data_IF_356603826364
#
_entry.id   IF_356603826364
#
_cell.length_a   1.000
_cell.length_b   1.000
_cell.length_c   1.000
_cell.angle_alpha   90.00
_cell.angle_beta   90.00
_cell.angle_gamma   90.00
#
_symmetry.space_group_name_H-M   'P 1'
#
loop_
_entity.id
_entity.type
_entity.pdbx_description
1 polymer ?
#
# COMPACT_ATOMS: atom_id res chain seq x y z
N UNK A 1 -12.38 20.81 1.68
CA UNK A 1 -11.12 20.74 1.41
C UNK A 1 -10.46 22.02 1.80
N UNK A 2 -10.63 23.04 1.71
CA UNK A 2 -9.73 24.21 1.82
C UNK A 2 -9.56 24.20 3.62
N UNK A 3 -10.96 24.02 4.58
CA UNK A 3 -10.53 23.95 5.77
C UNK A 3 -9.49 23.05 6.31
N UNK A 4 -10.08 22.20 5.76
CA UNK A 4 -8.69 20.38 6.81
C UNK A 4 -6.96 21.31 5.89
N UNK A 5 -7.21 21.84 5.24
CA UNK A 5 -5.68 22.24 4.27
C UNK A 5 -5.18 23.77 4.91
N UNK A 6 -6.13 24.01 5.92
CA UNK A 6 -5.64 25.51 6.70
C UNK A 6 -5.15 24.80 8.19
N UNK A 7 -5.50 23.66 8.17
CA UNK A 7 -5.41 23.16 10.00
C UNK A 7 -4.03 22.97 10.42
N UNK A 8 -3.16 23.06 11.20
CA UNK A 8 -2.34 23.65 11.68
C UNK A 8 -1.47 21.86 11.59
N UNK A 9 -2.02 20.86 11.76
CA UNK A 9 -1.43 19.49 12.44
C UNK A 9 -1.13 19.24 10.47
N UNK A 10 -2.07 19.46 9.36
CA UNK A 10 -2.34 19.19 8.37
C UNK A 10 -0.80 19.97 7.78
N UNK A 11 -0.56 20.70 7.47
CA UNK A 11 0.56 22.01 7.25
C UNK A 11 1.50 21.12 7.80
N UNK A 12 1.67 21.03 9.16
CA UNK A 12 3.27 20.36 9.59
C UNK A 12 3.13 18.97 9.12
N UNK A 13 2.32 18.56 8.85
CA UNK A 13 2.61 16.76 7.94
C UNK A 13 2.94 17.01 6.71
N UNK A 14 2.25 17.69 5.88
CA UNK A 14 3.02 18.23 4.65
C UNK A 14 4.05 19.35 4.43
N UNK A 15 4.36 19.72 5.47
CA UNK A 15 5.82 20.05 5.41
C UNK A 15 6.72 18.71 5.82
N UNK A 16 6.56 17.92 7.06
CA UNK A 16 7.71 16.88 6.97
C UNK A 16 7.36 15.87 5.93
N UNK A 17 6.70 15.49 5.41
CA UNK A 17 6.77 15.11 4.05
C UNK A 17 7.51 15.43 2.92
N UNK A 18 7.51 16.69 3.06
CA UNK A 18 8.82 17.43 1.77
C UNK A 18 9.94 17.45 2.55
N UNK A 19 9.93 17.53 3.78
CA UNK A 19 11.48 17.30 4.31
C UNK A 19 12.15 16.11 4.68
N UNK A 20 11.13 15.11 4.46
CA UNK A 20 11.49 13.55 4.60
C UNK A 20 11.77 12.79 3.60
N UNK A 21 11.67 13.47 2.24
CA UNK A 21 11.55 13.00 0.97
C UNK A 21 12.78 12.03 0.66
N UNK A 22 13.85 12.32 0.95
CA UNK A 22 15.04 11.42 1.27
C UNK A 22 14.88 10.08 1.60
N UNK A 23 14.27 10.29 2.57
CA UNK A 23 14.15 8.91 3.39
C UNK A 23 12.81 8.01 2.47
N UNK A 24 11.78 8.53 2.25
CA UNK A 24 10.88 8.24 1.65
C UNK A 24 11.54 7.59 0.18
N UNK A 25 12.17 8.05 -0.39
CA UNK A 25 12.63 8.02 -1.74
C UNK A 25 13.59 6.56 -1.33
N UNK A 26 14.43 6.66 -0.53
CA UNK A 26 15.73 4.83 -0.06
C UNK A 26 14.88 4.34 0.45
N UNK A 27 13.74 4.13 1.32
CA UNK A 27 12.46 3.05 1.54
C UNK A 27 12.10 2.93 -0.02
N UNK A 28 11.61 3.21 -0.65
CA UNK A 28 10.93 2.69 -1.98
C UNK A 28 12.14 2.29 -2.49
N UNK A 29 13.21 2.72 -2.95
CA UNK A 29 14.63 1.86 -3.57
C UNK A 29 14.89 0.94 -3.56
N UNK A 30 14.94 0.53 -1.53
CA UNK A 30 15.25 -0.91 -1.10
C UNK A 30 13.96 -1.76 -1.40
N UNK A 31 12.57 -0.95 -0.99
CA UNK A 31 11.31 -2.39 -0.93
C UNK A 31 11.33 -2.49 -2.42
N UNK A 32 12.01 -1.85 -3.44
CA UNK A 32 11.35 -2.11 -5.08
C UNK A 32 12.35 -3.11 -5.68
N UNK A 33 13.74 -3.58 -4.94
CA UNK A 33 14.69 -4.89 -5.24
C UNK A 33 14.34 -5.69 -4.35
N UNK A 34 13.08 -5.69 -3.33
CA UNK A 34 12.54 -7.18 -3.31
C UNK A 34 11.69 -8.28 -3.82
N UNK A 35 12.26 -9.48 -4.27
CA UNK A 35 11.24 -10.11 -5.26
C UNK A 35 9.91 -10.16 -4.86
N UNK A 36 8.98 -10.26 -5.39
CA UNK A 36 7.50 -10.30 -4.72
C UNK A 36 6.58 -10.59 -6.10
N UNK A 37 6.24 -11.79 -6.58
CA UNK A 37 5.50 -12.32 -7.62
C UNK A 37 4.29 -12.52 -6.94
N UNK A 38 3.17 -12.19 -7.24
CA UNK A 38 1.77 -12.88 -6.82
C UNK A 38 1.85 -14.11 -6.23
N UNK A 39 1.92 -14.54 -4.52
CA UNK A 39 1.41 -15.77 -4.33
C UNK A 39 3.30 -15.78 -3.21
N UNK A 40 4.41 -14.93 -3.42
CA UNK A 40 5.40 -14.97 -3.07
C UNK A 40 6.23 -13.82 -2.49
N UNK A 41 4.96 -13.01 -1.69
CA UNK A 41 5.31 -11.26 -1.47
C UNK A 41 6.14 -11.87 0.20
N UNK A 42 6.29 -13.17 0.72
CA UNK A 42 6.31 -12.85 2.00
C UNK A 42 7.39 -12.13 2.34
N UNK A 43 9.13 -11.74 1.92
CA UNK A 43 9.89 -10.96 2.20
C UNK A 43 9.39 -9.73 1.94
N UNK A 44 8.90 -8.81 1.18
CA UNK A 44 8.78 -7.79 1.01
C UNK A 44 7.48 -7.78 2.09
N UNK A 45 6.30 -8.26 2.09
CA UNK A 45 5.77 -8.35 3.87
C UNK A 45 6.25 -8.14 4.84
N UNK A 46 7.16 -8.65 5.07
CA UNK A 46 8.21 -8.77 6.50
C UNK A 46 8.82 -7.61 6.23
N UNK A 47 9.56 -7.25 5.63
CA UNK A 47 9.86 -5.79 5.15
C UNK A 47 9.07 -4.45 5.62
N UNK A 48 7.86 -4.99 4.70
CA UNK A 48 6.77 -3.65 5.24
C UNK A 48 6.52 -3.41 6.29
N UNK A 49 6.38 -4.87 7.36
CA UNK A 49 5.53 -5.11 8.67
C UNK A 49 6.70 -4.27 9.49
N UNK A 50 8.45 -4.29 9.30
CA UNK A 50 9.29 -3.65 10.26
C UNK A 50 8.71 -2.10 10.22
N UNK A 51 8.61 -1.39 8.74
CA UNK A 51 8.77 -0.23 8.47
C UNK A 51 7.40 0.27 9.28
N UNK A 52 6.37 -0.45 9.29
CA UNK A 52 4.82 -0.07 9.52
C UNK A 52 4.79 0.43 10.96
N UNK A 53 5.63 -0.63 12.03
CA UNK A 53 6.07 -0.55 13.40
C UNK A 53 6.78 1.07 13.66
N UNK A 54 8.12 1.01 12.35
CA UNK A 54 9.12 2.32 12.77
C UNK A 54 7.94 3.19 12.55
N UNK A 55 7.07 3.23 11.42
CA UNK A 55 6.02 4.73 11.20
C UNK A 55 5.37 5.23 12.28
N UNK A 56 5.21 3.69 13.28
CA UNK A 56 4.52 4.02 14.64
C UNK A 56 3.17 3.54 14.74
N UNK A 57 2.68 3.00 13.47
CA UNK A 57 1.97 1.86 13.87
C UNK A 57 0.92 1.08 14.83
N UNK A 58 0.33 1.10 15.51
CA UNK A 58 -0.37 0.13 15.94
C UNK A 58 -1.13 -1.10 15.78
N UNK A 59 -1.23 -2.32 16.40
CA UNK A 59 -1.46 -3.57 16.17
C UNK A 59 -1.06 -4.28 14.36
N UNK A 60 0.38 -4.21 14.68
CA UNK A 60 1.12 -4.11 13.11
C UNK A 60 1.01 -5.81 12.88
N UNK A 61 0.37 -6.17 11.85
CA UNK A 61 0.37 -8.08 11.92
C UNK A 61 0.65 -8.25 10.24
N UNK A 62 0.72 -9.46 9.73
CA UNK A 62 0.64 -10.09 8.75
C UNK A 62 -0.37 -11.14 8.70
N UNK A 63 -1.67 -10.97 7.80
CA UNK A 63 -2.81 -11.86 7.78
C UNK A 63 -2.66 -13.47 7.49
N UNK A 64 -3.46 -13.99 7.34
CA UNK A 64 -3.46 -15.46 6.71
C UNK A 64 -3.05 -15.43 5.33
N UNK A 65 -3.41 -14.31 4.48
CA UNK A 65 -3.13 -14.35 2.86
C UNK A 65 -1.85 -14.01 2.90
N UNK A 66 -1.06 -13.16 3.69
CA UNK A 66 -0.44 -12.19 3.41
C UNK A 66 -0.11 -10.76 3.36
N UNK A 67 -1.19 -9.92 3.44
CA UNK A 67 -1.26 -8.82 4.04
C UNK A 67 -0.62 -8.43 5.42
N UNK A 68 0.27 -7.21 4.77
CA UNK A 68 0.42 -6.29 6.32
C UNK A 68 -0.62 -5.39 6.26
N UNK A 69 -1.06 -5.28 7.62
CA UNK A 69 -1.76 -4.53 8.13
C UNK A 69 -1.41 -3.29 9.37
N UNK A 70 -1.89 -2.97 9.27
CA UNK A 70 -1.19 -1.34 10.60
C UNK A 70 -2.67 -0.60 10.67
N UNK A 71 -2.65 0.16 12.36
CA UNK A 71 -3.72 1.01 13.04
C UNK A 71 -2.78 2.11 13.01
N UNK A 72 -3.61 2.98 12.50
CA UNK A 72 -3.32 4.44 13.05
C UNK A 72 -4.77 4.67 13.76
N UNK A 73 -4.43 4.48 15.78
CA UNK A 73 -5.98 5.05 16.57
C UNK A 73 -5.71 6.26 15.87
N UNK A 74 -7.49 6.56 16.20
CA UNK A 74 -8.06 7.56 16.25
C UNK A 74 -8.03 8.15 17.99
N UNK A 75 -9.02 9.29 18.28
CA UNK A 75 -9.43 9.54 19.41
C UNK A 75 -10.85 9.10 19.98
N UNK A 76 -11.56 8.88 19.38
CA UNK A 76 -13.20 8.60 19.60
C UNK A 76 -13.60 7.62 18.67
N UNK A 77 -14.83 7.53 18.31
CA UNK A 77 -15.94 6.80 17.59
C UNK A 77 -16.14 7.24 15.81
N UNK A 78 -15.21 7.61 15.58
CA UNK A 78 -15.54 8.27 14.26
C UNK A 78 -15.16 6.72 13.40
N UNK A 79 -15.48 7.16 12.14
CA UNK A 79 -15.30 6.54 10.77
C UNK A 79 -13.91 5.55 10.80
N UNK A 80 -13.93 4.45 10.73
CA UNK A 80 -13.05 3.37 10.18
C UNK A 80 -12.54 3.67 8.62
N UNK A 81 -11.74 3.69 7.84
CA UNK A 81 -10.95 4.07 6.95
C UNK A 81 -9.65 3.15 6.66
N UNK A 82 -9.76 2.60 5.51
CA UNK A 82 -8.40 1.64 5.24
C UNK A 82 -8.27 2.70 4.02
N UNK A 83 -6.37 2.58 3.86
CA UNK A 83 -5.66 3.11 2.70
C UNK A 83 -4.97 2.07 2.22
N UNK A 84 -5.06 1.49 1.14
CA UNK A 84 -4.14 0.60 0.99
C UNK A 84 -3.22 0.96 -0.45
N UNK A 85 -2.45 -0.53 -0.81
CA UNK A 85 -1.52 0.04 -2.27
C UNK A 85 -1.20 -2.05 -2.14
N UNK A 86 -0.59 -2.17 -3.20
CA UNK A 86 -0.21 -3.71 -3.66
C UNK A 86 1.37 -4.02 -3.24
N UNK A 87 1.77 -5.03 -2.74
CA UNK A 87 2.88 -5.81 -2.80
C UNK A 87 3.36 -5.93 -3.67
N UNK A 88 2.61 -6.98 -4.53
CA UNK A 88 3.42 -8.17 -5.53
C UNK A 88 3.17 -7.17 -6.86
N UNK A 89 4.03 -8.01 -7.83
CA UNK A 89 4.42 -7.49 -8.80
C UNK A 89 3.89 -8.40 -9.88
N UNK A 90 4.15 -8.52 -11.26
CA UNK A 90 3.82 -9.18 -12.56
C UNK A 90 5.26 -9.55 -12.49
N UNK A 91 6.39 -9.81 -12.01
CA UNK A 91 7.39 -10.00 -12.23
C UNK A 91 8.08 -11.62 -11.63
N UNK A 92 8.44 -12.38 -12.42
CA UNK A 92 8.98 -13.50 -11.49
C UNK A 92 10.22 -13.24 -10.82
N UNK A 93 10.42 -14.02 -9.69
CA UNK A 93 11.40 -13.97 -8.86
C UNK A 93 12.50 -13.76 -9.24
N UNK A 94 13.17 -14.76 -10.74
CA UNK A 94 14.41 -14.97 -10.80
C UNK A 94 15.06 -13.22 -11.85
N UNK A 95 13.59 -12.27 -12.04
CA UNK A 95 14.25 -11.13 -12.41
C UNK A 95 14.92 -10.08 -12.13
N UNK A 96 15.83 -9.56 -13.21
CA UNK A 96 16.86 -8.52 -12.35
C UNK A 96 16.35 -7.30 -11.91
N UNK A 97 16.42 -7.18 -10.67
CA UNK A 97 15.93 -6.29 -9.50
C UNK A 97 16.89 -4.97 -9.89
N UNK A 98 17.92 -5.05 -10.27
CA UNK A 98 18.84 -4.27 -10.15
C UNK A 98 18.42 -2.88 -10.62
N UNK A 99 18.72 -2.06 -9.74
CA UNK A 99 18.37 -0.53 -9.48
C UNK A 99 19.56 0.27 -10.37
N UNK A 100 18.52 0.81 -11.91
CA UNK A 100 19.37 1.30 -12.46
C UNK A 100 19.29 2.82 -12.17
N UNK A 101 20.16 4.17 -12.35
CA UNK A 101 19.93 5.39 -11.97
C UNK A 101 20.46 6.28 -13.16
N UNK A 102 19.71 7.25 -13.78
CA UNK A 102 20.21 7.79 -15.00
C UNK A 102 19.59 9.18 -14.41
N UNK A 103 20.53 9.93 -13.98
CA UNK A 103 20.59 11.66 -13.99
C UNK A 103 19.62 11.73 -12.28
N UNK A 104 18.49 11.99 -12.66
CA UNK A 104 17.29 12.23 -11.26
C UNK A 104 16.27 10.58 -11.94
N UNK A 105 16.56 10.28 -12.29
CA UNK A 105 15.21 8.88 -12.98
C UNK A 105 16.18 7.79 -12.69
N UNK A 106 15.11 7.01 -11.63
CA UNK A 106 15.18 5.60 -10.85
C UNK A 106 14.54 4.85 -12.14
N UNK A 107 15.31 3.43 -12.12
CA UNK A 107 14.18 2.17 -12.94
C UNK A 107 14.14 1.15 -12.13
N UNK A 108 13.28 0.24 -11.96
CA UNK A 108 13.36 -1.30 -11.48
C UNK A 108 12.17 -1.38 -11.83
N UNK A 109 12.00 -2.90 -11.91
CA UNK A 109 10.93 -3.90 -12.17
C UNK A 109 9.83 -3.65 -11.46
N UNK A 110 8.36 -3.03 -11.34
CA UNK A 110 7.55 -3.10 -10.00
C UNK A 110 8.25 -1.59 -9.52
N UNK A 111 8.94 -0.68 -10.10
CA UNK A 111 9.29 0.48 -8.94
C UNK A 111 7.96 1.82 -8.68
N UNK A 112 7.21 1.42 -9.90
CA UNK A 112 6.55 2.42 -9.99
C UNK A 112 4.76 1.66 -9.73
N UNK A 113 4.67 0.52 -10.32
CA UNK A 113 3.04 -0.62 -9.79
C UNK A 113 3.69 -1.44 -8.89
N UNK A 114 2.94 -1.29 -8.03
CA UNK A 114 3.00 -0.93 -7.13
C UNK A 114 3.87 -0.32 -5.68
N UNK A 115 5.26 -0.38 -5.63
CA UNK A 115 5.89 -0.35 -4.53
C UNK A 115 6.58 1.09 -4.12
N UNK A 116 5.86 1.90 -5.29
CA UNK A 116 5.58 3.46 -4.79
C UNK A 116 4.43 3.63 -3.89
N UNK A 117 3.41 3.33 -3.98
CA UNK A 117 2.05 3.40 -3.45
C UNK A 117 2.12 3.13 -2.14
N UNK A 118 3.24 1.81 -1.82
CA UNK A 118 4.04 1.22 -0.24
C UNK A 118 4.57 1.89 0.57
N UNK A 119 5.49 2.65 -0.74
CA UNK A 119 6.36 3.81 0.30
C UNK A 119 5.75 5.53 0.79
N UNK A 120 4.68 5.30 -0.28
CA UNK A 120 3.61 6.55 -0.21
C UNK A 120 2.67 6.34 1.40
N UNK A 121 2.29 4.98 1.29
CA UNK A 121 1.43 4.55 2.44
C UNK A 121 2.35 4.77 3.97
N UNK A 122 3.62 4.49 4.30
CA UNK A 122 4.76 4.24 5.20
C UNK A 122 4.86 5.84 5.29
N UNK A 123 5.22 6.48 4.42
CA UNK A 123 5.57 8.26 4.60
C UNK A 123 4.50 8.73 5.14
N UNK A 124 3.44 8.36 4.79
CA UNK A 124 2.07 9.45 4.91
C UNK A 124 1.88 8.80 6.76
N UNK A 125 2.19 7.44 7.38
CA UNK A 125 1.96 6.89 8.86
C UNK A 125 2.92 7.90 8.88
N UNK A 126 4.47 7.89 9.02
CA UNK A 126 5.58 8.78 9.64
C UNK A 126 5.61 9.50 9.80
N UNK A 127 4.88 10.21 8.63
CA UNK A 127 3.89 12.14 8.79
C UNK A 127 3.19 12.15 9.86
N UNK A 128 2.14 11.59 10.31
CA UNK A 128 0.94 11.35 11.07
C UNK A 128 1.75 11.37 12.76
N UNK A 129 2.56 10.14 12.65
CA UNK A 129 3.04 10.06 13.84
C UNK A 129 3.93 11.14 13.96
N UNK A 130 4.60 11.62 13.57
CA UNK A 130 5.73 12.97 13.38
C UNK A 130 5.21 14.01 14.15
N UNK A 131 4.15 14.35 13.52
CA UNK A 131 2.69 15.69 14.05
C UNK A 131 2.57 15.11 14.93
N UNK A 132 1.88 14.30 15.40
CA UNK A 132 1.30 13.96 16.61
C UNK A 132 -0.68 13.79 15.81
N UNK A 133 -1.11 14.12 14.76
CA UNK A 133 -2.15 14.40 13.97
C UNK A 133 -2.81 13.14 14.60
N UNK A 134 -4.32 13.35 15.15
CA UNK A 134 -5.25 12.70 15.32
C UNK A 134 -6.69 12.99 15.01
N UNK A 135 -7.81 11.83 14.13
CA UNK A 135 -8.52 11.70 13.76
C UNK A 135 -9.84 11.40 14.79
N UNK A 136 -10.99 11.83 14.77
CA UNK A 136 -11.75 10.83 15.29
C UNK A 136 -11.46 9.27 15.59
N UNK A 137 -11.66 9.26 13.94
CA UNK A 137 -11.92 7.40 13.53
C UNK A 137 -10.46 6.88 13.24
N UNK A 138 -10.38 5.77 13.27
CA UNK A 138 -9.07 4.99 12.89
C UNK A 138 -8.84 4.71 11.68
N UNK A 139 -7.70 4.85 10.94
CA UNK A 139 -7.23 4.43 9.48
C UNK A 139 -6.34 3.42 9.70
N UNK A 140 -6.56 2.50 8.96
CA UNK A 140 -5.98 1.04 8.20
C UNK A 140 -4.94 1.30 7.20
N UNK A 141 -3.54 1.37 7.62
CA UNK A 141 -2.71 1.01 6.15
C UNK A 141 -2.84 -0.56 6.39
N UNK A 142 -3.05 -0.71 4.85
CA UNK A 142 -2.83 -2.48 4.22
C UNK A 142 -2.09 -2.14 3.38
N UNK A 143 -0.91 -3.18 2.87
CA UNK A 143 -0.03 -3.36 1.95
C UNK A 143 -0.53 -4.67 1.69
N UNK A 144 -1.37 -4.67 0.31
CA UNK A 144 -2.11 -6.23 0.11
C UNK A 144 -1.51 -6.95 -0.73
N UNK A 145 -1.36 -8.15 -0.74
CA UNK A 145 -1.11 -8.84 -1.65
C UNK A 145 -1.75 -9.69 -2.95
N UNK A 146 -1.09 -10.10 -3.79
CA UNK A 146 -2.09 -10.89 -5.05
C UNK A 146 -3.07 -9.94 -5.37
N UNK A 147 -2.71 -8.67 -5.91
CA UNK A 147 -3.49 -7.52 -6.75
C UNK A 147 -3.50 -7.88 -8.16
N UNK A 148 -2.46 -8.46 -8.74
CA UNK A 148 -1.68 -8.51 -10.41
C UNK A 148 -2.07 -10.00 -10.52
N UNK A 149 -2.93 -9.86 -11.94
CA UNK A 149 -3.01 -11.33 -12.66
C UNK A 149 -3.60 -12.34 -12.26
N UNK A 150 -3.01 -12.99 -12.20
CA UNK A 150 -4.00 -14.14 -11.36
C UNK A 150 -4.11 -14.58 -10.39
N UNK A 151 -3.58 -13.44 -8.98
CA UNK A 151 -3.38 -12.91 -7.86
C UNK A 151 -5.69 -12.32 -7.79
N UNK A 152 -5.65 -11.94 -8.91
CA UNK A 152 -7.11 -12.14 -8.30
C UNK A 152 -7.76 -10.97 -7.76
N UNK A 153 -6.49 -10.13 -6.79
CA UNK A 153 -7.51 -9.07 -6.14
C UNK A 153 -7.47 -9.96 -4.63
N UNK A 154 -6.73 -10.91 -4.49
CA UNK A 154 -6.79 -12.19 -3.02
C UNK A 154 -7.07 -11.55 -1.88
N UNK A 155 -5.27 -10.55 -1.64
CA UNK A 155 -5.58 -9.93 -0.47
C UNK A 155 -6.84 -8.92 0.09
N UNK A 156 -6.62 -8.11 -1.31
CA UNK A 156 -8.31 -6.94 -0.39
C UNK A 156 -9.34 -7.75 -0.72
N UNK A 157 -9.61 -8.71 -1.41
CA UNK A 157 -11.07 -9.79 -1.20
C UNK A 157 -11.09 -10.00 0.11
N UNK A 158 -10.37 -10.61 0.93
CA UNK A 158 -9.84 -11.33 2.41
C UNK A 158 -10.45 -10.05 3.10
N UNK A 159 -10.07 -9.13 3.06
CA UNK A 159 -10.21 -8.21 4.08
C UNK A 159 -11.10 -7.40 4.20
N UNK A 160 -11.90 -7.42 2.54
CA UNK A 160 -13.39 -7.23 2.85
C UNK A 160 -14.50 -8.33 3.32
N UNK A 161 -14.12 -9.51 2.78
CA UNK A 161 -15.17 -10.20 2.88
C UNK A 161 -14.84 -10.76 4.34
N UNK A 162 -13.72 -11.72 5.24
CA UNK A 162 -13.53 -12.33 6.10
C UNK A 162 -13.22 -11.47 6.98
N UNK A 163 -12.58 -10.43 7.01
CA UNK A 163 -11.77 -9.76 8.13
C UNK A 163 -13.28 -8.64 8.23
N UNK A 164 -13.55 -8.00 7.57
CA UNK A 164 -14.74 -7.24 7.85
C UNK A 164 -15.82 -7.36 8.99
N UNK A 165 -15.97 -9.01 8.88
CA UNK A 165 -16.98 -9.56 9.58
C UNK A 165 -16.02 -9.79 11.26
N UNK A 166 -15.16 -9.68 11.29
CA UNK A 166 -14.26 -10.38 12.55
C UNK A 166 -13.38 -8.75 13.29
N UNK A 167 -13.43 -7.87 12.70
CA UNK A 167 -12.46 -6.88 12.75
C UNK A 167 -13.45 -5.34 13.08
N UNK A 168 -14.49 -5.09 12.24
CA UNK A 168 -15.19 -4.26 12.04
C UNK A 168 -15.63 -3.90 10.18
N UNK A 169 -16.52 -3.29 10.13
CA UNK A 169 -16.43 -2.34 8.42
C UNK A 169 -15.90 -1.23 9.08
N UNK A 170 -15.35 -0.95 7.25
CA UNK A 170 -14.92 0.08 7.30
C UNK A 170 -16.20 0.91 6.58
N UNK A 171 -16.08 2.27 6.72
CA UNK A 171 -16.59 3.60 6.20
C UNK A 171 -16.44 4.16 5.15
N UNK A 172 -14.71 3.64 4.79
CA UNK A 172 -14.04 4.29 3.69
C UNK A 172 -12.83 3.14 3.26
N UNK A 173 -12.58 3.29 1.68
CA UNK A 173 -11.49 3.00 1.53
C UNK A 173 -10.79 3.60 0.04
N UNK A 174 -9.64 3.80 0.03
CA UNK A 174 -8.66 4.33 -0.90
C UNK A 174 -7.52 3.36 -1.22
N UNK A 175 -7.67 3.05 -2.41
CA UNK A 175 -6.76 2.38 -2.83
C UNK A 175 -5.18 3.60 -3.78
N UNK A 176 -4.35 3.84 -3.17
CA UNK A 176 -3.42 3.80 -3.89
C UNK A 176 -2.74 3.35 -4.83
N UNK A 177 -2.91 3.48 -6.39
CA UNK A 177 -2.55 2.84 -7.22
C UNK A 177 -2.85 3.20 -8.75
N UNK A 178 -2.36 4.51 -9.06
CA UNK A 178 -2.73 5.51 -10.05
C UNK A 178 -0.79 5.88 -10.44
N UNK A 179 -1.17 6.26 -11.61
CA UNK A 179 0.42 7.03 -11.89
C UNK A 179 0.05 8.32 -12.24
N UNK A 180 -1.44 8.77 -12.20
CA UNK A 180 -1.92 9.96 -12.20
C UNK A 180 -1.90 10.55 -10.57
N UNK A 181 -1.32 11.94 -10.63
CA UNK A 181 -1.40 12.56 -8.80
C UNK A 181 -2.74 13.79 -8.98
N UNK A 182 -3.21 13.75 -10.02
CA UNK A 182 -4.79 14.80 -10.47
C UNK A 182 -5.79 14.14 -10.84
N UNK A 183 -6.22 12.82 -10.14
CA UNK A 183 -7.38 12.05 -10.71
C UNK A 183 -7.94 11.13 -9.57
N UNK A 184 -9.20 11.30 -9.19
CA UNK A 184 -9.51 10.16 -8.16
C UNK A 184 -10.42 9.42 -9.12
N UNK A 185 -10.07 7.65 -8.91
CA UNK A 185 -10.97 6.96 -9.86
C UNK A 185 -11.81 6.66 -9.03
N UNK A 186 -13.55 6.89 -9.16
CA UNK A 186 -14.66 6.15 -8.14
C UNK A 186 -15.23 5.19 -8.67
N UNK A 187 -15.11 5.00 -9.94
CA UNK A 187 -16.03 4.21 -10.43
C UNK A 187 -15.20 2.87 -11.75
N UNK A 188 -15.36 1.68 -11.35
CA UNK A 188 -14.80 1.06 -12.02
C UNK A 188 -15.57 -0.31 -12.77
N UNK A 189 -14.78 -1.14 -13.79
CA UNK A 189 -15.84 -1.76 -14.79
C UNK A 189 -15.18 -2.98 -14.03
N UNK A 190 -16.03 -4.37 -13.68
CA UNK A 190 -15.68 -6.09 -13.57
C UNK A 190 -14.78 -6.14 -14.81
N UNK A 191 -14.34 -7.04 -13.87
CA UNK A 191 -13.34 -7.77 -14.85
C UNK A 191 -13.54 -9.31 -14.32
N UNK A 192 -13.26 -10.37 -15.69
CA UNK A 192 -13.48 -11.86 -15.55
C UNK A 192 -12.40 -12.45 -16.37
N UNK A 193 -11.34 -13.27 -15.78
CA UNK A 193 -10.66 -14.37 -16.53
C UNK A 193 -11.05 -15.57 -16.62
N UNK A 194 -10.45 -15.78 -17.92
CA UNK A 194 -10.48 -17.43 -18.15
C UNK A 194 -9.29 -17.82 -18.81
N UNK A 195 -9.40 -19.16 -18.51
CA UNK A 195 -8.10 -20.44 -18.68
C UNK A 195 -8.61 -20.90 -19.70
N UNK A 196 -8.67 -20.67 -21.09
CA UNK A 196 -9.16 -21.95 -21.80
C UNK A 196 -8.25 -22.63 -22.49
N UNK A 197 -8.13 -24.05 -22.76
CA UNK A 197 -6.63 -25.09 -23.08
C UNK A 197 -8.14 -25.82 -23.76
N UNK A 198 -7.16 -25.87 -25.21
CA UNK A 198 -7.27 -26.66 -26.07
C UNK A 198 -6.40 -27.70 -26.18
N UNK A 199 -6.90 -29.57 -26.25
CA UNK A 199 -6.39 -30.65 -25.73
C UNK A 199 -6.35 -31.00 -27.76
N UNK A 200 -5.51 -31.20 -28.60
CA UNK A 200 -5.50 -31.94 -29.65
C UNK A 200 -4.33 -32.81 -29.99
N UNK A 201 -4.09 -33.42 -31.08
CA UNK A 201 -3.24 -34.15 -32.07
C UNK A 201 -2.35 -33.35 -32.76
N UNK A 202 -1.11 -32.41 -32.11
CA UNK A 202 -0.32 -31.73 -32.62
C UNK A 202 0.24 -32.32 -34.14
#
# INVERSE_FOLDING_TARGET
MDKLLRYNGVQEALKFLREDDERTLQEHLEMCQIPAPSYEEGEKAEYVRKKMVDAGLSEVHVDEVGNVLGTWKGTGNGPRIMVAGHTDTVFPRETDLTLKKEGERYSCPGIGDDTRAVAELLSIASAMNAVGIRGEGDIVFCANVCEEGLGDLRGIKHVFKDMADTEGRYDGFVSIDDKKTSGIIYQAVGSERYLVTFHGTG
#
